data_IF_421443101404
#
_entry.id   IF_421443101404
#
_cell.length_a   1.000
_cell.length_b   1.000
_cell.length_c   1.000
_cell.angle_alpha   90.00
_cell.angle_beta   90.00
_cell.angle_gamma   90.00
#
_symmetry.space_group_name_H-M   'P 1'
#
loop_
_entity.id
_entity.type
_entity.pdbx_description
1 polymer ?
#
# COMPACT_ATOMS: atom_id res chain seq x y z
N UNK A 1 -1.83 -10.52 -6.28
CA UNK A 1 -2.67 -9.70 -5.65
C UNK A 1 -3.68 -9.00 -6.16
N UNK A 2 -4.54 -9.19 -5.39
CA UNK A 2 -5.73 -8.86 -6.16
C UNK A 2 -7.10 -8.13 -5.48
N UNK A 3 -7.85 -6.99 -6.34
CA UNK A 3 -8.81 -5.99 -5.59
C UNK A 3 -9.92 -6.21 -5.69
N UNK A 4 -11.12 -5.96 -4.61
CA UNK A 4 -12.36 -6.59 -5.00
C UNK A 4 -13.54 -5.72 -5.76
N UNK A 5 -12.69 -4.34 -6.19
CA UNK A 5 -13.24 -3.01 -6.93
C UNK A 5 -11.87 -2.93 -8.05
N UNK A 6 -12.63 -2.43 -9.32
CA UNK A 6 -11.40 -2.03 -9.93
C UNK A 6 -10.45 -0.53 -9.81
N UNK A 7 -9.36 -0.76 -9.17
CA UNK A 7 -8.49 0.47 -8.63
C UNK A 7 -8.44 1.36 -9.82
N UNK A 8 -8.89 1.19 -11.41
CA UNK A 8 -7.81 1.88 -12.17
C UNK A 8 -8.69 3.71 -12.21
N UNK A 9 -9.98 3.51 -11.94
CA UNK A 9 -10.72 4.85 -11.21
C UNK A 9 -10.30 5.68 -10.29
N UNK A 10 -9.51 5.18 -8.92
CA UNK A 10 -9.38 5.78 -7.82
C UNK A 10 -7.74 6.47 -8.77
N UNK A 11 -7.40 7.96 -8.12
CA UNK A 11 -6.32 8.75 -8.49
C UNK A 11 -5.29 7.92 -7.03
N UNK A 12 -4.09 7.53 -7.98
CA UNK A 12 -3.33 7.51 -7.08
C UNK A 12 -2.28 8.09 -6.00
N UNK A 13 -1.45 8.06 -4.94
CA UNK A 13 -1.71 9.02 -4.29
C UNK A 13 0.50 8.78 -4.40
N UNK A 14 1.59 9.64 -4.65
CA UNK A 14 2.78 9.79 -4.50
C UNK A 14 2.95 10.03 -3.31
N UNK A 15 3.66 9.38 -2.46
CA UNK A 15 3.96 9.53 -0.42
C UNK A 15 5.02 10.50 -1.31
N UNK A 16 5.89 11.49 -0.28
CA UNK A 16 7.08 12.84 -0.58
C UNK A 16 8.10 11.97 -0.20
N UNK A 17 7.79 10.96 1.34
CA UNK A 17 8.80 10.47 1.66
C UNK A 17 10.12 9.71 0.81
N UNK A 18 11.23 9.89 1.39
CA UNK A 18 12.46 9.18 0.82
C UNK A 18 12.15 7.93 0.51
N UNK A 19 11.54 6.89 1.05
CA UNK A 19 11.54 5.48 0.70
C UNK A 19 10.73 5.59 -0.78
N UNK A 20 9.33 6.03 -0.26
CA UNK A 20 8.60 5.87 -1.40
C UNK A 20 8.61 7.07 -2.97
N UNK A 21 9.72 7.79 -2.78
CA UNK A 21 10.04 8.66 -3.82
C UNK A 21 11.13 7.49 -4.86
N UNK A 22 11.61 6.98 -3.87
CA UNK A 22 13.35 6.42 -4.20
C UNK A 22 12.67 5.12 -4.94
N UNK A 23 11.22 5.00 -4.93
CA UNK A 23 10.75 3.23 -5.65
C UNK A 23 9.71 4.17 -6.72
N UNK A 24 9.43 5.40 -6.76
CA UNK A 24 8.32 6.22 -7.31
C UNK A 24 6.84 5.54 -7.15
N UNK A 25 7.00 5.33 -5.99
CA UNK A 25 5.75 4.68 -5.84
C UNK A 25 4.23 5.22 -5.79
N UNK A 26 2.96 4.79 -6.14
CA UNK A 26 2.08 5.86 -6.09
C UNK A 26 1.06 4.12 -5.67
N UNK A 27 0.60 4.96 -4.82
CA UNK A 27 -0.96 4.11 -3.62
C UNK A 27 -2.24 3.94 -4.26
N UNK A 28 -2.39 3.45 -4.61
CA UNK A 28 -3.86 2.73 -4.73
C UNK A 28 -4.45 2.01 -3.83
N UNK A 29 -5.93 2.78 -2.82
CA UNK A 29 -6.62 1.89 -2.25
C UNK A 29 -8.52 2.57 -2.42
N UNK A 30 -9.13 1.75 -2.06
CA UNK A 30 -10.70 1.78 -1.93
C UNK A 30 -11.56 1.37 -0.48
N UNK A 31 -11.67 2.28 -0.01
CA UNK A 31 -11.82 1.87 1.72
C UNK A 31 -13.08 1.20 1.26
N UNK A 32 -14.10 0.76 0.65
CA UNK A 32 -14.95 0.63 0.34
C UNK A 32 -15.11 -1.49 -0.61
N UNK A 33 -13.54 -1.37 -0.77
CA UNK A 33 -13.04 -2.44 -1.44
C UNK A 33 -12.47 -3.62 -0.66
N UNK A 34 -12.04 -4.48 -1.30
CA UNK A 34 -11.21 -5.71 -0.77
C UNK A 34 -9.62 -5.70 -1.50
N UNK A 35 -8.75 -5.77 -0.68
CA UNK A 35 -7.31 -6.10 -1.12
C UNK A 35 -7.00 -7.42 -0.48
N UNK A 36 -6.69 -8.80 -1.84
CA UNK A 36 -6.04 -9.94 -1.51
C UNK A 36 -4.86 -9.80 -1.85
N UNK A 37 -4.00 -10.06 -0.98
CA UNK A 37 -2.20 -10.28 -1.39
C UNK A 37 -2.15 -11.83 -0.77
N UNK A 38 -1.78 -12.42 -2.12
CA UNK A 38 -1.46 -14.00 -2.23
C UNK A 38 0.08 -14.02 -2.56
N UNK A 39 1.11 -14.62 -1.48
CA UNK A 39 2.19 -14.98 -1.77
C UNK A 39 2.81 -16.71 -1.34
N UNK A 40 4.11 -16.58 -1.75
CA UNK A 40 4.31 -18.00 -1.27
C UNK A 40 5.11 -17.57 -0.16
N UNK A 41 5.53 -18.85 0.67
CA UNK A 41 6.54 -18.18 1.85
C UNK A 41 7.71 -17.72 1.25
N UNK A 42 8.26 -16.86 1.78
CA UNK A 42 9.39 -16.82 1.44
C UNK A 42 9.63 -15.34 0.41
N UNK A 43 8.09 -15.53 0.08
CA UNK A 43 8.57 -14.69 -1.11
C UNK A 43 8.25 -13.20 -1.43
N UNK A 44 7.84 -12.54 0.47
CA UNK A 44 7.87 -10.98 0.67
C UNK A 44 8.71 -10.69 1.28
N UNK A 45 9.27 -10.00 1.16
CA UNK A 45 10.04 -9.16 2.31
C UNK A 45 9.79 -8.21 3.17
N UNK A 46 9.08 -7.47 4.10
CA UNK A 46 8.38 -6.77 5.29
C UNK A 46 9.49 -5.84 5.75
N UNK A 47 9.66 -4.98 5.26
CA UNK A 47 9.86 -3.72 5.49
C UNK A 47 9.12 -2.58 6.41
N UNK A 48 10.18 -1.93 7.67
CA UNK A 48 9.58 -0.93 8.37
C UNK A 48 10.34 -0.05 8.55
N UNK A 49 9.90 1.28 8.50
CA UNK A 49 10.14 2.81 8.67
C UNK A 49 9.50 3.46 9.40
N UNK A 50 10.39 4.83 10.31
CA UNK A 50 9.69 6.13 10.78
C UNK A 50 9.13 5.11 12.14
N UNK A 51 7.61 5.91 12.15
CA UNK A 51 7.10 5.00 13.68
C UNK A 51 7.04 3.94 13.30
N UNK A 52 7.56 3.20 12.18
CA UNK A 52 7.32 1.55 12.34
C UNK A 52 5.58 0.57 12.40
N UNK A 53 4.68 1.77 12.00
CA UNK A 53 3.02 1.57 12.20
C UNK A 53 2.67 0.05 10.69
N UNK A 54 3.53 0.84 9.55
CA UNK A 54 3.43 0.14 8.27
C UNK A 54 4.48 -0.30 7.76
N UNK A 55 4.04 -1.59 6.98
CA UNK A 55 4.99 -2.64 6.21
C UNK A 55 4.77 -2.67 4.81
N UNK A 56 6.05 -2.20 4.66
CA UNK A 56 6.14 -2.04 3.28
C UNK A 56 6.55 -3.92 2.77
N UNK A 57 5.90 -3.86 1.23
CA UNK A 57 5.99 -5.76 1.06
C UNK A 57 6.82 -5.26 -0.33
N UNK A 58 7.82 -5.71 -0.22
CA UNK A 58 8.81 -5.99 -0.68
C UNK A 58 8.65 -7.61 -1.98
N UNK A 59 9.14 -7.61 -3.34
CA UNK A 59 9.37 -9.13 -3.46
C UNK A 59 10.94 -9.69 -3.82
N UNK A 60 10.64 -10.91 -3.28
CA UNK A 60 11.91 -10.69 -2.46
C UNK A 60 12.97 -11.27 -4.25
N UNK A 61 12.44 -11.74 -5.09
CA UNK A 61 13.02 -12.38 -6.38
C UNK A 61 13.30 -11.06 -7.13
N UNK A 62 12.45 -10.10 -7.24
CA UNK A 62 13.03 -9.20 -8.37
C UNK A 62 12.78 -7.55 -7.47
N UNK A 63 12.80 -7.40 -6.00
CA UNK A 63 12.90 -5.95 -5.63
C UNK A 63 11.56 -5.25 -5.93
N UNK A 64 10.63 -5.80 -6.38
CA UNK A 64 9.20 -4.56 -6.34
C UNK A 64 8.76 -4.60 -5.36
N UNK A 65 8.37 -2.85 -4.98
CA UNK A 65 7.41 -2.67 -3.93
C UNK A 65 5.83 -2.81 -4.53
N UNK A 66 5.65 -4.06 -3.37
CA UNK A 66 4.07 -4.35 -4.22
C UNK A 66 2.44 -3.61 -3.48
N UNK A 67 2.95 -3.38 -2.03
CA UNK A 67 1.86 -3.09 -1.14
C UNK A 67 2.48 -2.53 -0.14
N UNK A 68 1.53 -1.83 0.58
CA UNK A 68 2.00 -1.37 2.03
C UNK A 68 0.49 -1.99 3.16
N UNK A 69 0.92 -2.51 4.15
CA UNK A 69 0.12 -2.69 4.85
C UNK A 69 0.18 -2.32 6.35
N UNK A 70 -1.00 -2.00 7.09
CA UNK A 70 -0.76 -1.45 8.48
C UNK A 70 -2.11 -2.45 9.50
N UNK A 71 -2.00 -2.14 10.94
CA UNK A 71 -3.25 -2.72 11.61
C UNK A 71 -3.96 -1.33 11.75
N UNK A 72 -5.24 -1.65 11.49
CA UNK A 72 -6.03 -0.33 12.02
C UNK A 72 -6.19 -0.54 13.80
N UNK A 73 -6.67 0.29 14.54
CA UNK A 73 -6.49 0.29 16.07
C UNK A 73 -7.23 -1.27 16.46
N UNK A 74 -8.40 -1.56 16.02
CA UNK A 74 -9.33 -2.86 16.32
C UNK A 74 -8.65 -3.81 15.22
N UNK A 75 -7.02 -3.85 15.18
CA UNK A 75 -6.38 -5.14 14.72
C UNK A 75 -6.63 -5.36 13.28
N UNK A 76 -7.86 -5.02 12.45
CA UNK A 76 -7.51 -5.18 11.11
C UNK A 76 -6.64 -4.55 10.03
N UNK A 77 -6.02 -5.59 9.66
CA UNK A 77 -5.05 -5.20 8.39
C UNK A 77 -5.81 -4.41 6.80
N UNK A 78 -5.02 -3.37 7.12
CA UNK A 78 -5.29 -2.50 5.79
C UNK A 78 -4.44 -2.35 4.98
N UNK A 79 -4.71 -1.88 3.67
CA UNK A 79 -3.36 -1.70 2.72
C UNK A 79 -3.71 -0.57 2.11
N UNK A 80 -2.72 -0.67 1.07
CA UNK A 80 -2.47 0.35 -0.20
C UNK A 80 -1.82 -0.81 -1.27
N UNK A 81 -2.30 -0.57 -2.30
CA UNK A 81 -1.12 -1.50 -3.44
C UNK A 81 -0.44 -0.33 -4.07
N UNK A 82 0.43 -0.57 -4.67
CA UNK A 82 1.44 0.42 -5.27
C UNK A 82 0.76 0.21 -6.57
N UNK A 83 0.69 1.15 -7.72
CA UNK A 83 0.45 1.21 -8.59
C UNK A 83 1.28 0.09 -9.96
N UNK A 84 2.69 0.53 -9.66
CA UNK A 84 3.75 0.12 -10.61
C UNK A 84 3.68 -1.86 -10.39
N UNK A 85 3.01 -1.95 -9.51
CA UNK A 85 3.73 -3.25 -8.93
C UNK A 85 2.22 -4.56 -10.01
N UNK A 86 1.03 -3.48 -11.14
CA UNK A 86 0.28 -4.25 -11.96
C UNK A 86 0.85 -3.98 -13.24
N UNK A 87 0.10 -5.25 -13.60
CA UNK A 87 0.78 -5.08 -15.18
C UNK A 87 0.32 -4.34 -16.17
N UNK A 88 -1.56 -3.95 -15.66
CA UNK A 88 -2.21 -2.41 -16.36
C UNK A 88 -1.92 -1.53 -15.52
N UNK A 89 -0.43 -1.07 -15.42
CA UNK A 89 -0.25 -0.10 -14.70
C UNK A 89 -0.34 1.29 -15.14
N UNK A 90 -1.11 1.50 -16.93
CA UNK A 90 -0.69 2.47 -17.74
C UNK A 90 -2.28 2.85 -17.52
N UNK A 91 -3.54 1.97 -17.01
CA UNK A 91 -4.53 2.50 -16.51
C UNK A 91 -4.64 3.63 -15.44
N UNK A 92 -4.00 3.54 -14.84
CA UNK A 92 -4.30 4.61 -13.46
C UNK A 92 -4.38 6.01 -14.06
N UNK A 93 -4.82 6.96 -13.22
CA UNK A 93 -5.16 8.23 -14.04
C UNK A 93 -3.37 8.50 -13.50
N UNK A 94 -2.91 10.20 -13.30
CA UNK A 94 -1.97 10.88 -12.88
C UNK A 94 -2.18 10.79 -11.34
N UNK A 95 -0.71 10.78 -10.50
CA UNK A 95 -1.01 10.58 -9.14
C UNK A 95 -1.16 11.94 -8.49
N UNK A 96 -1.18 12.16 -7.40
CA UNK A 96 -1.11 13.77 -6.56
C UNK A 96 -0.75 13.14 -5.73
N UNK A 97 0.61 14.05 -5.31
CA UNK A 97 1.74 14.14 -3.94
C UNK A 97 1.15 13.96 -2.48
N UNK A 98 1.00 13.45 -1.83
CA UNK A 98 0.91 13.73 -0.51
C UNK A 98 1.99 13.70 0.45
N UNK A 99 1.75 14.43 1.56
CA UNK A 99 2.96 14.46 2.89
C UNK A 99 2.31 13.54 3.86
N UNK A 100 2.43 12.31 4.22
CA UNK A 100 1.82 11.85 5.32
C UNK A 100 3.10 12.01 6.31
N UNK A 101 4.43 11.95 5.65
CA UNK A 101 5.65 12.26 6.94
C UNK A 101 5.22 13.01 7.78
N UNK A 102 4.60 13.94 7.19
CA UNK A 102 3.95 15.58 8.50
C UNK A 102 3.19 14.77 9.60
N UNK A 103 2.44 13.84 9.42
CA UNK A 103 1.69 13.70 10.27
C UNK A 103 2.26 12.88 11.84
N UNK A 104 1.70 12.61 12.58
CA UNK A 104 2.42 12.39 13.92
C UNK A 104 1.35 10.95 13.83
N UNK A 105 2.46 10.11 14.63
CA UNK A 105 1.48 8.34 14.38
C UNK A 105 -0.32 8.21 14.20
N UNK A 106 -0.74 8.86 15.30
CA UNK A 106 -1.83 8.96 15.39
C UNK A 106 -2.77 9.34 14.01
N UNK A 107 -2.39 10.41 13.65
CA UNK A 107 -3.36 10.87 12.51
C UNK A 107 -2.96 10.06 11.50
N UNK A 108 -1.29 9.87 11.11
CA UNK A 108 -1.39 8.77 10.30
C UNK A 108 -2.42 7.59 10.10
N UNK A 109 -2.33 6.67 11.18
CA UNK A 109 -3.14 5.71 11.28
C UNK A 109 -4.60 6.54 11.20
N UNK A 110 -5.43 7.06 11.64
CA UNK A 110 -6.60 7.86 11.03
C UNK A 110 -6.77 8.18 10.14
N UNK A 111 -6.19 8.90 9.16
CA UNK A 111 -5.86 8.89 7.58
C UNK A 111 -6.33 7.53 7.29
N UNK A 112 -5.09 6.64 7.51
CA UNK A 112 -5.44 5.30 6.59
C UNK A 112 -6.51 4.33 6.95
N UNK A 113 -7.04 4.44 8.24
CA UNK A 113 -8.34 3.90 8.06
C UNK A 113 -9.10 4.88 7.42
N UNK A 114 -9.27 5.82 7.29
CA UNK A 114 -10.69 6.17 6.15
C UNK A 114 -10.10 5.93 4.96
N UNK A 115 -9.00 5.77 4.29
CA UNK A 115 -8.46 5.56 2.94
C UNK A 115 -7.96 4.34 2.06
N UNK A 116 -7.26 3.49 3.00
CA UNK A 116 -7.22 2.11 2.80
C UNK A 116 -7.87 0.98 2.61
N UNK A 117 -7.60 0.13 1.64
CA UNK A 117 -8.30 -0.79 1.61
C UNK A 117 -8.57 -1.98 2.86
N UNK A 118 -9.55 -2.51 2.83
CA UNK A 118 -9.16 -3.79 4.26
C UNK A 118 -8.62 -4.87 3.05
N UNK A 119 -7.52 -5.53 3.84
CA UNK A 119 -6.50 -6.17 3.35
C UNK A 119 -6.44 -7.73 3.78
N UNK A 120 -5.83 -8.62 3.31
CA UNK A 120 -5.66 -10.27 3.35
C UNK A 120 -4.80 -10.82 2.74
N UNK A 121 -3.59 -11.11 3.52
CA UNK A 121 -2.95 -11.84 3.82
C UNK A 121 -2.65 -12.84 3.68
N UNK A 122 -2.04 -13.80 2.64
CA UNK A 122 -2.25 -15.46 2.75
C UNK A 122 -0.55 -15.80 2.12
N UNK A 123 0.02 -16.46 2.74
CA UNK A 123 1.47 -17.10 2.53
C UNK A 123 1.23 -18.74 2.92
N UNK A 124 1.70 -19.14 1.74
CA UNK A 124 1.77 -20.26 1.50
C UNK A 124 3.00 -21.23 1.75
#
# INVERSE_FOLDING_TARGET
>A
MTTGRALADTAPRECDCDFCTRHAAAWVSDAQGALRIRSRDGALLRYRQGSGQAQFLLCTRCGVLVAVIARSQDGRWLGAANRNAFDDRARFGAPATVSPQQLGPEEKLARWTQLWTPAELAED
#
